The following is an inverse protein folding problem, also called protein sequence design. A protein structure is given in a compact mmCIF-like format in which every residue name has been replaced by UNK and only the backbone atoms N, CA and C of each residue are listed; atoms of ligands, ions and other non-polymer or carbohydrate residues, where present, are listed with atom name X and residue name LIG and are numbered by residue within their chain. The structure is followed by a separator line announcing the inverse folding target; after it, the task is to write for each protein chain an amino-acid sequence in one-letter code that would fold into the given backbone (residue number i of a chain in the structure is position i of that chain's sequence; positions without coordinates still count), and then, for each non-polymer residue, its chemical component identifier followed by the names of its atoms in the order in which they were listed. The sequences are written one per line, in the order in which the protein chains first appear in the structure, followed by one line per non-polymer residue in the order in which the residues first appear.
data_IF_987127296827
#
_entry.id   IF_987127296827
#
_cell.length_a   1.000
_cell.length_b   1.000
_cell.length_c   1.000
_cell.angle_alpha   90.00
_cell.angle_beta   90.00
_cell.angle_gamma   90.00
#
_symmetry.space_group_name_H-M   'P 1'
#
loop_
_entity.id
_entity.type
_entity.pdbx_description
1 polymer ?
#
# COMPACT_ATOMS: atom_id res chain seq x y z
N UNK A 1 -15.42 17.91 0.64
CA UNK A 1 -14.25 19.29 0.94
C UNK A 1 -13.25 18.84 2.18
N UNK A 2 -13.68 17.81 3.17
CA UNK A 2 -12.47 17.37 3.68
C UNK A 2 -11.63 16.73 3.26
N UNK A 3 -11.69 15.36 2.28
CA UNK A 3 -11.09 14.98 1.55
C UNK A 3 -9.36 14.87 0.81
N UNK A 4 -10.10 16.41 0.38
CA UNK A 4 -9.33 17.72 -0.21
C UNK A 4 -7.99 18.04 0.45
N UNK A 5 -8.68 18.46 1.95
CA UNK A 5 -7.29 18.93 3.04
C UNK A 5 -6.71 18.09 3.34
N UNK A 6 -7.11 16.59 3.49
CA UNK A 6 -6.29 15.97 3.82
C UNK A 6 -5.13 15.43 3.06
N UNK A 7 -5.33 15.19 1.83
CA UNK A 7 -4.86 15.08 1.01
C UNK A 7 -3.43 16.21 0.37
N UNK A 8 -4.24 17.31 0.83
CA UNK A 8 -2.87 18.17 0.77
C UNK A 8 -2.00 18.56 1.98
N UNK A 9 -2.58 17.93 3.14
CA UNK A 9 -1.49 17.71 4.45
C UNK A 9 -0.51 17.12 4.20
N UNK A 10 -1.46 15.57 3.73
CA UNK A 10 -0.63 14.67 3.46
C UNK A 10 0.76 14.95 2.58
N UNK A 11 0.56 15.63 1.32
CA UNK A 11 1.43 15.95 0.03
C UNK A 11 2.18 16.82 0.64
N UNK A 12 1.67 17.83 1.90
CA UNK A 12 2.94 18.80 2.55
C UNK A 12 3.93 18.28 3.09
N UNK A 13 3.25 17.41 3.82
CA UNK A 13 4.05 16.63 5.05
C UNK A 13 5.07 15.59 4.47
N UNK A 14 4.62 14.97 3.03
CA UNK A 14 5.71 14.07 2.32
C UNK A 14 6.66 15.40 1.72
N UNK A 15 6.39 16.20 1.05
CA UNK A 15 7.12 17.23 0.43
C UNK A 15 8.69 17.81 1.47
N UNK A 16 7.64 17.82 2.33
CA UNK A 16 8.76 18.18 3.77
C UNK A 16 10.28 17.15 3.76
N UNK A 17 9.22 15.94 3.96
CA UNK A 17 10.15 14.48 3.82
C UNK A 17 11.15 14.73 2.95
N UNK A 18 10.14 14.91 1.79
CA UNK A 18 11.37 15.13 0.36
C UNK A 18 12.51 16.29 0.31
N UNK A 19 13.04 17.01 1.01
CA UNK A 19 13.59 18.16 1.14
C UNK A 19 14.36 17.74 2.45
N UNK A 20 14.27 16.19 2.78
CA UNK A 20 15.16 16.26 3.98
C UNK A 20 16.97 16.04 3.42
N UNK A 21 17.82 16.97 4.28
CA UNK A 21 19.15 16.85 3.63
C UNK A 21 19.82 15.75 3.18
N UNK A 22 20.73 15.39 2.10
CA UNK A 22 21.68 14.49 2.04
C UNK A 22 22.22 14.06 2.70
N UNK A 23 22.64 14.82 3.85
CA UNK A 23 23.79 14.04 5.01
C UNK A 23 22.70 13.37 6.21
N UNK A 24 21.87 12.42 6.34
CA UNK A 24 21.08 11.98 6.70
C UNK A 24 21.70 10.47 6.27
N UNK A 25 22.07 10.02 7.51
CA UNK A 25 22.35 8.37 7.61
C UNK A 25 21.44 7.78 6.71
N UNK A 26 21.47 6.91 5.45
CA UNK A 26 21.22 5.71 5.35
C UNK A 26 20.22 5.30 6.10
N UNK A 27 20.45 4.74 6.95
CA UNK A 27 20.00 3.75 7.90
C UNK A 27 18.63 4.89 8.54
N UNK A 28 18.98 6.15 9.07
CA UNK A 28 18.18 6.91 9.33
C UNK A 28 16.54 7.43 8.71
N UNK A 29 17.00 7.37 7.61
CA UNK A 29 16.61 7.96 6.26
C UNK A 29 15.04 6.86 5.79
N UNK A 30 15.53 5.62 6.45
CA UNK A 30 15.24 4.39 5.91
C UNK A 30 14.01 3.94 7.19
N UNK A 31 14.83 4.53 8.39
CA UNK A 31 13.73 4.22 9.31
C UNK A 31 12.55 5.64 9.30
N UNK A 32 12.71 6.72 8.83
CA UNK A 32 12.22 8.02 8.91
C UNK A 32 11.02 7.59 7.52
N UNK A 33 11.08 7.00 6.44
CA UNK A 33 10.37 6.14 5.57
C UNK A 33 9.48 5.16 6.05
N UNK A 34 10.02 4.40 6.65
CA UNK A 34 9.31 3.38 7.08
C UNK A 34 8.04 3.91 7.67
N UNK A 35 8.20 4.79 9.22
CA UNK A 35 7.79 5.69 9.91
C UNK A 35 6.58 6.68 9.55
N UNK A 36 6.92 7.50 8.38
CA UNK A 36 5.85 8.07 8.06
C UNK A 36 5.59 7.73 6.51
N UNK A 37 6.27 7.75 5.44
CA UNK A 37 5.98 7.66 4.11
C UNK A 37 5.27 6.64 3.73
N UNK A 38 5.83 5.01 4.31
CA UNK A 38 5.19 3.71 3.90
C UNK A 38 4.42 3.52 4.85
N UNK A 39 4.15 4.12 5.67
CA UNK A 39 3.13 3.76 6.87
C UNK A 39 1.57 4.86 6.02
N UNK A 40 1.75 5.87 6.15
CA UNK A 40 0.61 6.93 5.47
C UNK A 40 0.37 5.92 3.76
N UNK A 41 1.10 6.08 3.62
CA UNK A 41 0.67 5.56 1.89
C UNK A 41 -0.18 3.73 2.14
N UNK A 42 0.48 3.14 2.69
CA UNK A 42 -0.35 1.89 3.75
C UNK A 42 -1.66 2.64 3.71
N UNK A 43 -2.04 2.92 5.12
CA UNK A 43 -2.94 3.14 5.20
C UNK A 43 -4.22 4.24 3.88
N UNK A 44 -3.37 5.06 3.73
CA UNK A 44 -4.14 5.71 2.07
C UNK A 44 -4.73 4.74 1.11
N UNK A 45 -3.60 3.68 0.90
CA UNK A 45 -4.19 2.59 -0.07
C UNK A 45 -5.53 1.82 0.51
N UNK A 46 -5.12 1.64 1.83
CA UNK A 46 -6.51 0.68 2.73
C UNK A 46 -8.24 1.49 2.09
N UNK A 47 -7.91 3.41 2.46
CA UNK A 47 -9.03 3.93 2.31
C UNK A 47 -9.79 4.48 1.29
N UNK A 48 -8.28 4.80 0.13
CA UNK A 48 -8.44 5.40 -0.98
C UNK A 48 -8.19 4.43 -1.97
N UNK A 49 -7.97 2.69 -2.42
CA UNK A 49 -7.24 2.68 -3.14
C UNK A 49 -6.19 2.60 -3.20
N UNK A 50 -5.08 1.99 -4.14
CA UNK A 50 -4.21 1.62 -4.82
C UNK A 50 -4.39 2.79 -6.03
N UNK A 51 -3.37 3.67 -5.99
CA UNK A 51 -3.60 4.98 -6.92
C UNK A 51 -2.16 5.03 -7.21
N UNK A 52 -2.10 5.21 -8.43
CA UNK A 52 -0.56 5.28 -9.19
C UNK A 52 0.40 6.58 -8.88
N UNK A 53 -0.65 7.59 -8.49
CA UNK A 53 -0.44 8.91 -7.51
C UNK A 53 0.26 8.24 -5.94
N UNK A 54 -0.24 7.81 -4.73
CA UNK A 54 0.25 7.20 -4.01
C UNK A 54 1.43 6.66 -4.28
N UNK A 55 1.77 5.46 -5.07
CA UNK A 55 3.01 4.77 -5.98
C UNK A 55 4.54 5.73 -5.93
N UNK A 56 4.39 7.18 -6.45
CA UNK A 56 5.14 7.88 -6.49
C UNK A 56 5.90 8.73 -5.31
N UNK A 57 4.81 8.72 -4.60
CA UNK A 57 5.80 9.35 -3.11
C UNK A 57 6.49 8.60 -2.54
N UNK A 58 6.59 7.12 -2.61
CA UNK A 58 7.89 6.23 -1.89
C UNK A 58 8.85 6.61 -2.61
N UNK A 59 8.77 6.25 -4.12
CA UNK A 59 9.85 6.62 -4.93
C UNK A 59 10.30 7.75 -5.29
N UNK A 60 9.69 8.65 -5.09
CA UNK A 60 10.33 10.50 -4.63
C UNK A 60 11.18 10.09 -3.37
N UNK A 61 11.18 10.02 -2.43
CA UNK A 61 11.49 10.25 -1.02
C UNK A 61 12.53 9.31 -0.79
N UNK A 62 12.59 8.19 -1.46
CA UNK A 62 13.83 7.26 -1.37
C UNK A 62 14.91 7.80 -2.50
N UNK A 63 14.66 8.52 -3.66
CA UNK A 63 15.20 9.22 -4.49
C UNK A 63 16.81 9.77 -3.90
N UNK A 64 16.55 10.22 -2.82
CA UNK A 64 17.22 11.66 -2.48
C UNK A 64 18.66 10.31 -1.54
N UNK A 65 17.93 10.12 -0.34
CA UNK A 65 18.89 9.23 0.24
C UNK A 65 19.46 7.91 -0.54
N UNK A 66 19.04 7.79 -1.30
CA UNK A 66 19.97 6.73 -2.67
C UNK A 66 20.78 7.40 -3.61
N UNK A 67 20.95 8.92 -3.62
CA UNK A 67 21.71 9.20 -4.45
C UNK A 67 21.22 9.32 -5.84
N UNK A 68 20.53 9.00 -6.46
CA UNK A 68 19.61 8.72 -7.27
C UNK A 68 19.03 9.95 -8.41
N UNK A 69 19.35 9.51 -9.59
CA UNK A 69 18.95 10.40 -10.67
C UNK A 69 17.33 10.76 -10.92
N UNK A 70 16.51 11.56 -11.43
CA UNK A 70 15.33 11.68 -11.88
C UNK A 70 14.72 10.78 -12.56
N UNK A 71 15.62 10.21 -13.74
CA UNK A 71 15.83 9.42 -14.63
C UNK A 71 15.88 8.07 -14.57
N UNK A 72 16.13 7.77 -13.30
CA UNK A 72 16.43 6.57 -12.56
C UNK A 72 15.24 5.49 -12.99
N UNK A 73 15.04 4.20 -13.15
CA UNK A 73 14.05 3.64 -13.61
C UNK A 73 13.50 3.56 -12.19
N UNK A 74 12.22 2.97 -12.41
CA UNK A 74 11.13 3.16 -10.63
C UNK A 74 11.57 1.71 -10.34
N UNK A 75 11.66 0.17 -11.16
CA UNK A 75 11.94 -0.78 -11.23
C UNK A 75 13.11 -1.14 -10.33
N UNK A 76 14.65 0.40 -10.64
CA UNK A 76 15.74 -0.24 -10.33
C UNK A 76 15.80 0.45 -8.64
N UNK A 77 14.95 1.59 -9.04
CA UNK A 77 14.30 2.10 -7.48
C UNK A 77 14.10 1.31 -6.18
N UNK A 78 12.59 0.54 -6.92
CA UNK A 78 12.32 -0.62 -5.63
C UNK A 78 13.35 -1.56 -4.94
N UNK A 79 14.44 -2.33 -5.92
CA UNK A 79 15.21 -3.22 -5.95
C UNK A 79 16.60 -2.50 -5.08
N UNK A 80 16.88 -1.39 -5.47
CA UNK A 80 18.22 -0.90 -4.61
C UNK A 80 17.58 -0.76 -3.01
N UNK A 81 15.85 -0.09 -3.01
CA UNK A 81 15.48 0.12 -1.57
C UNK A 81 14.99 -0.83 -0.97
N UNK A 82 15.12 -2.24 -1.69
CA UNK A 82 14.56 -2.94 -0.90
C UNK A 82 12.79 -3.19 -0.27
N UNK A 83 12.41 -2.54 -1.35
CA UNK A 83 11.19 -1.97 -1.40
C UNK A 83 9.88 -2.47 -2.13
N UNK A 84 8.67 -2.65 -1.91
CA UNK A 84 7.98 -3.01 -2.99
C UNK A 84 6.70 -2.15 -3.51
N UNK A 85 6.58 -1.92 -4.74
CA UNK A 85 5.29 -1.48 -4.94
C UNK A 85 4.05 -1.28 -4.38
N UNK A 86 3.21 -0.40 -4.12
CA UNK A 86 2.32 -0.21 -3.14
C UNK A 86 1.29 -1.63 -3.14
N UNK A 87 1.32 -1.65 -4.85
CA UNK A 87 -0.08 -2.72 -5.19
C UNK A 87 0.42 -4.17 -4.70
N UNK A 88 1.69 -4.23 -4.15
CA UNK A 88 1.72 -5.94 -4.02
C UNK A 88 2.00 -5.88 -2.80
N UNK A 89 2.06 -4.85 -1.88
CA UNK A 89 2.08 -4.51 -0.32
C UNK A 89 0.94 -4.75 0.28
N UNK A 90 -0.44 -3.87 -0.81
CA UNK A 90 -1.86 -4.50 -0.20
C UNK A 90 -2.42 -5.32 -0.66
N UNK A 91 -1.92 -6.26 -1.77
CA UNK A 91 -2.32 -7.56 -1.63
C UNK A 91 -1.34 -8.31 -0.63
N UNK A 92 -0.42 -8.11 -0.29
CA UNK A 92 0.02 -8.84 0.91
C UNK A 92 -0.57 -8.58 2.45
N UNK A 93 -1.02 -7.58 2.56
CA UNK A 93 -1.97 -7.15 3.76
C UNK A 93 -3.23 -7.56 3.81
N UNK A 94 -3.76 -7.72 2.23
CA UNK A 94 -5.08 -8.67 2.52
C UNK A 94 -5.02 -9.86 2.66
N UNK A 95 -3.74 -10.64 2.14
CA UNK A 95 -3.70 -11.70 2.03
C UNK A 95 -3.39 -12.58 4.04
N UNK A 96 -2.27 -11.65 4.43
CA UNK A 96 -2.45 -11.56 5.83
C UNK A 96 -3.70 -11.32 6.52
N UNK A 97 -4.35 -10.43 6.72
CA UNK A 97 -5.53 -10.69 7.05
C UNK A 97 -6.60 -11.99 6.58
N UNK A 98 -6.88 -12.22 5.58
CA UNK A 98 -7.93 -13.49 4.93
C UNK A 98 -6.76 -14.77 6.06
N UNK A 99 -5.46 -14.61 6.14
CA UNK A 99 -5.14 -15.84 6.59
C UNK A 99 -5.22 -15.56 8.06
N UNK A 100 -4.98 -14.46 8.69
CA UNK A 100 -5.19 -14.19 10.56
C UNK A 100 -6.90 -14.30 10.50
N UNK A 101 -7.94 -14.39 9.86
CA UNK A 101 -9.61 -14.44 9.92
C UNK A 101 -9.77 -15.97 9.87
N UNK A 102 -9.12 -16.61 8.60
CA UNK A 102 -8.81 -18.45 8.92
C UNK A 102 -8.23 -19.33 10.24
N UNK A 103 -7.03 -18.44 10.17
CA UNK A 103 -6.81 -19.29 11.65
C UNK A 103 -7.27 -19.02 13.32
N UNK A 104 -8.29 -17.83 13.12
CA UNK A 104 -9.30 -17.70 14.01
C UNK A 104 -10.26 -18.71 14.73
N UNK A 105 -10.37 -19.23 15.65
CA UNK A 105 -11.43 -20.19 15.74
C UNK A 105 -12.89 -20.36 14.94
N UNK A 106 -13.40 -21.46 14.77
CA UNK A 106 -14.82 -21.76 14.11
C UNK A 106 -15.75 -20.38 14.52
N UNK A 107 -15.70 -20.72 15.96
CA UNK A 107 -17.27 -19.98 16.20
C UNK A 107 -16.99 -18.39 16.26
N UNK A 108 -15.25 -18.19 16.01
CA UNK A 108 -15.87 -16.88 15.39
C UNK A 108 -16.76 -16.37 14.64
N UNK A 109 -17.22 -15.22 15.02
CA UNK A 109 -18.32 -14.31 14.08
C UNK A 109 -17.53 -13.64 12.87
N UNK A 110 -16.53 -13.13 13.21
CA UNK A 110 -15.50 -12.68 12.20
C UNK A 110 -15.38 -13.80 10.95
N UNK A 111 -14.71 -15.30 11.07
CA UNK A 111 -14.50 -16.05 10.62
C UNK A 111 -15.91 -16.54 9.75
N UNK A 112 -16.70 -16.63 10.39
CA UNK A 112 -18.26 -17.12 10.15
C UNK A 112 -18.82 -16.07 9.03
N UNK A 113 -18.84 -15.18 9.24
CA UNK A 113 -19.46 -14.16 8.46
C UNK A 113 -18.22 -14.13 6.93
N UNK A 114 -17.31 -13.96 7.06
CA UNK A 114 -16.29 -14.40 5.75
C UNK A 114 -16.53 -15.56 4.97
N UNK A 115 -16.64 -16.95 6.46
CA UNK A 115 -16.84 -18.09 5.18
C UNK A 115 -18.10 -17.58 4.57
N UNK A 116 -19.51 -17.60 4.69
CA UNK A 116 -20.55 -17.25 4.86
C UNK A 116 -20.48 -15.99 2.90
N UNK A 117 -19.84 -15.09 3.57
CA UNK A 117 -19.59 -13.89 2.52
C UNK A 117 -18.68 -14.70 1.03
N UNK A 118 -18.09 -15.65 0.95
CA UNK A 118 -16.86 -16.68 0.57
C UNK A 118 -18.37 -17.48 -0.66
N UNK A 119 -18.98 -18.56 0.65
CA UNK A 119 -19.91 -19.34 -0.28
C UNK A 119 -21.40 -17.91 -0.92
N UNK A 120 -21.83 -17.24 -0.74
CA UNK A 120 -22.72 -16.21 -1.60
C UNK A 120 -21.83 -16.20 -2.76
N UNK A 121 -20.80 -15.44 -2.81
CA UNK A 121 -20.28 -14.97 -3.58
C UNK A 121 -19.92 -16.33 -4.90
N UNK A 122 -19.40 -17.40 -4.40
CA UNK A 122 -19.58 -18.37 -5.17
C UNK A 122 -20.83 -18.87 -5.78
N UNK A 123 -21.57 -18.89 -5.21
CA UNK A 123 -22.87 -19.27 -5.55
C UNK A 123 -23.85 -18.57 -6.75
N UNK A 124 -23.30 -17.05 -6.71
CA UNK A 124 -23.90 -16.06 -7.68
C UNK A 124 -22.96 -16.30 -8.91
N UNK A 125 -21.84 -16.69 -9.10
CA UNK A 125 -21.14 -16.92 -10.12
C UNK A 125 -20.88 -17.76 -11.09
N UNK A 126 -22.14 -18.98 -9.80
CA UNK A 126 -22.49 -20.40 -10.56
C UNK A 126 -23.58 -20.03 -11.14
N UNK A 127 -24.37 -19.24 -10.94
CA UNK A 127 -25.49 -18.66 -11.61
C UNK A 127 -25.66 -18.07 -12.74
N UNK A 128 -24.54 -17.19 -12.99
CA UNK A 128 -24.97 -16.53 -14.47
C UNK A 128 -24.82 -17.93 -15.29
N UNK A 129 -25.65 -17.56 -16.12
CA UNK A 129 -26.07 -18.00 -17.84
C UNK A 129 -24.51 -18.21 -18.46
N UNK A 130 -24.16 -18.94 -18.52
CA UNK A 130 -22.74 -18.65 -20.08
C UNK A 130 -23.69 -18.33 -20.94
N UNK A 131 -22.87 -16.60 -21.50
CA UNK A 131 -23.78 -16.03 -22.67
C UNK A 131 -23.00 -16.62 -23.55
N UNK A 132 -23.46 -17.88 -24.69
CA UNK A 132 -23.02 -18.48 -25.78
C UNK A 132 -22.19 -17.41 -26.73
N UNK A 133 -21.21 -17.37 -27.45
CA UNK A 133 -20.57 -16.39 -28.22
C UNK A 133 -21.17 -16.97 -29.76
#
# INVERSE_FOLDING_TARGET
MQSQKVSACYSSLLQKFADLRSDCSLKVAEQMFQATVASVADYGSEIYGVSKSVDQFPIRFLRQPLGLKRSTPVDTMYILAGYLPLHFRHIHLQLNFVAEVLERPKDSLLRQAFVTAVETTKKRKTGRPEVPF
#
